data_IF_398615923374
#
_entry.id   IF_398615923374
#
_cell.length_a   1.000
_cell.length_b   1.000
_cell.length_c   1.000
_cell.angle_alpha   90.00
_cell.angle_beta   90.00
_cell.angle_gamma   90.00
#
_symmetry.space_group_name_H-M   'P 1'
#
loop_
_entity.id
_entity.type
_entity.pdbx_description
1 polymer ?
#
# COMPACT_ATOMS: atom_id res chain seq x y z
N UNK A 1 35.31 70.90 -40.69
CA UNK A 1 35.20 70.66 -39.01
C UNK A 1 34.86 69.29 -39.05
N UNK A 2 35.88 68.74 -38.25
CA UNK A 2 36.10 67.43 -38.01
C UNK A 2 35.95 66.86 -36.58
N UNK A 3 35.00 66.44 -36.03
CA UNK A 3 34.77 65.86 -34.82
C UNK A 3 35.42 64.58 -34.01
N UNK A 4 36.60 65.20 -33.42
CA UNK A 4 36.98 64.56 -32.96
C UNK A 4 36.31 63.75 -31.87
N UNK A 5 36.24 62.35 -31.63
CA UNK A 5 35.55 61.09 -30.86
C UNK A 5 36.61 61.38 -29.78
N UNK A 6 36.44 61.18 -28.66
CA UNK A 6 37.00 60.99 -27.19
C UNK A 6 36.56 59.68 -26.43
N UNK A 7 37.21 58.74 -27.54
CA UNK A 7 37.77 57.84 -26.37
C UNK A 7 37.79 57.36 -24.84
N UNK A 8 36.70 56.96 -24.27
CA UNK A 8 36.45 56.84 -22.89
C UNK A 8 37.75 55.80 -22.54
N UNK A 9 38.82 56.63 -20.98
CA UNK A 9 39.26 55.52 -20.39
C UNK A 9 39.05 54.10 -20.32
N UNK A 10 39.39 53.05 -20.32
CA UNK A 10 39.57 51.91 -20.42
C UNK A 10 40.07 51.74 -18.41
N UNK A 11 38.95 51.66 -17.38
CA UNK A 11 39.53 51.26 -16.19
C UNK A 11 39.94 50.45 -15.69
N UNK A 12 41.13 50.00 -15.63
CA UNK A 12 42.29 49.18 -15.28
C UNK A 12 41.68 48.30 -13.65
N UNK A 13 41.26 47.12 -13.79
CA UNK A 13 40.25 46.62 -13.02
C UNK A 13 41.59 46.18 -11.81
N UNK A 14 41.75 46.62 -10.97
CA UNK A 14 42.92 46.72 -9.87
C UNK A 14 42.93 45.21 -9.44
N UNK A 15 44.33 44.57 -8.76
CA UNK A 15 44.71 43.52 -8.28
C UNK A 15 43.43 42.79 -7.34
N UNK A 16 43.08 43.82 -6.38
CA UNK A 16 42.15 43.07 -5.52
C UNK A 16 41.01 42.84 -5.82
N UNK A 17 40.44 43.67 -7.41
CA UNK A 17 38.96 43.13 -7.71
C UNK A 17 39.42 42.07 -8.54
N UNK A 18 40.63 41.56 -9.00
CA UNK A 18 40.89 40.80 -10.12
C UNK A 18 40.87 39.36 -9.13
N UNK A 19 40.96 39.33 -7.58
CA UNK A 19 41.79 38.07 -6.79
C UNK A 19 39.95 38.07 -6.59
N UNK A 20 39.38 38.92 -5.61
CA UNK A 20 37.76 38.69 -5.45
C UNK A 20 36.98 37.97 -6.80
N UNK A 21 37.65 38.25 -8.06
CA UNK A 21 36.70 38.10 -9.28
C UNK A 21 37.04 36.19 -9.65
N UNK A 22 38.56 35.89 -9.37
CA UNK A 22 39.01 34.83 -9.31
C UNK A 22 38.62 33.62 -8.19
N UNK A 23 38.27 34.42 -7.07
CA UNK A 23 37.47 33.59 -6.15
C UNK A 23 36.39 33.50 -6.30
N UNK A 24 35.52 33.90 -6.84
CA UNK A 24 34.32 33.97 -7.38
C UNK A 24 34.24 32.98 -8.24
N UNK A 25 34.92 32.78 -9.57
CA UNK A 25 35.13 32.24 -10.29
C UNK A 25 35.39 30.36 -10.17
N UNK A 26 36.31 30.58 -9.04
CA UNK A 26 36.75 29.07 -8.62
C UNK A 26 35.62 28.87 -7.86
N UNK A 27 34.49 29.64 -6.92
CA UNK A 27 33.81 28.89 -5.96
C UNK A 27 32.43 28.27 -7.28
N UNK A 28 32.32 29.12 -8.06
CA UNK A 28 31.48 28.72 -9.41
C UNK A 28 31.81 27.37 -10.05
N UNK A 29 33.21 27.01 -10.23
CA UNK A 29 34.00 25.80 -10.65
C UNK A 29 33.36 24.80 -9.93
N UNK A 30 33.84 25.04 -8.75
CA UNK A 30 33.51 23.73 -7.53
C UNK A 30 32.31 23.36 -7.32
N UNK A 31 31.34 24.54 -7.70
CA UNK A 31 30.13 24.15 -7.48
C UNK A 31 29.60 23.58 -8.63
N UNK A 32 29.89 23.36 -9.56
CA UNK A 32 29.62 23.22 -11.22
C UNK A 32 30.13 21.30 -11.14
N UNK A 33 31.64 21.11 -10.49
CA UNK A 33 32.28 20.30 -10.09
C UNK A 33 31.11 19.45 -9.38
N UNK A 34 30.44 20.01 -8.61
CA UNK A 34 30.06 19.27 -7.54
C UNK A 34 28.53 18.66 -7.77
N UNK A 35 27.82 19.52 -8.64
CA UNK A 35 26.55 19.40 -9.86
C UNK A 35 26.80 17.99 -10.91
N UNK A 36 28.44 17.73 -11.20
CA UNK A 36 28.82 16.96 -12.21
C UNK A 36 28.91 15.89 -11.59
N UNK A 37 29.53 15.35 -10.15
CA UNK A 37 29.67 14.48 -9.54
C UNK A 37 28.03 14.12 -8.70
N UNK A 38 27.24 14.92 -8.39
CA UNK A 38 26.10 14.56 -8.07
C UNK A 38 25.06 13.84 -9.45
N UNK A 39 25.54 14.52 -10.63
CA UNK A 39 24.68 13.80 -11.88
C UNK A 39 25.06 12.18 -12.51
N UNK A 40 26.50 12.41 -12.08
CA UNK A 40 27.18 11.05 -12.23
C UNK A 40 26.72 9.70 -11.33
N UNK A 41 26.79 11.00 -10.11
CA UNK A 41 26.10 9.59 -9.23
C UNK A 41 24.80 9.07 -9.29
N UNK A 42 23.77 10.20 -9.40
CA UNK A 42 22.46 9.64 -10.07
C UNK A 42 22.18 8.70 -11.29
N UNK A 43 23.38 8.93 -12.32
CA UNK A 43 23.10 8.38 -13.29
C UNK A 43 23.77 6.63 -13.28
N UNK A 44 24.58 6.68 -12.43
CA UNK A 44 25.49 5.27 -11.91
C UNK A 44 24.15 4.62 -11.02
N UNK A 45 23.42 5.17 -9.99
CA UNK A 45 22.61 4.89 -9.18
C UNK A 45 21.32 4.60 -9.93
N UNK A 46 20.68 5.45 -10.23
CA UNK A 46 19.27 5.49 -11.00
C UNK A 46 19.12 5.77 -12.22
N UNK A 47 20.25 5.43 -13.09
CA UNK A 47 20.24 6.09 -14.64
C UNK A 47 19.32 4.83 -15.18
N UNK A 48 19.24 3.88 -15.33
CA UNK A 48 18.15 2.68 -15.82
C UNK A 48 16.99 3.10 -15.21
N UNK A 49 16.82 3.48 -14.02
CA UNK A 49 15.16 3.49 -13.21
C UNK A 49 14.60 5.02 -14.10
N UNK A 50 15.46 6.21 -14.41
CA UNK A 50 14.78 7.11 -14.95
C UNK A 50 14.80 6.93 -16.61
N UNK A 51 15.77 5.90 -17.40
CA UNK A 51 15.50 5.94 -18.56
C UNK A 51 14.72 4.65 -18.62
N UNK A 52 14.24 4.21 -18.00
CA UNK A 52 12.69 3.63 -17.83
C UNK A 52 11.58 4.34 -17.80
N UNK A 53 11.70 5.15 -16.94
CA UNK A 53 10.46 6.22 -16.60
C UNK A 53 10.19 7.18 -17.70
N UNK A 54 11.44 7.90 -18.34
CA UNK A 54 10.92 8.65 -19.90
C UNK A 54 10.64 7.79 -21.01
N UNK A 55 11.38 6.42 -21.27
CA UNK A 55 10.78 6.01 -21.92
C UNK A 55 9.47 5.51 -22.05
N UNK A 56 9.17 5.42 -21.09
CA UNK A 56 7.36 5.30 -20.79
C UNK A 56 6.55 6.22 -20.88
N UNK A 57 7.17 7.93 -20.95
CA UNK A 57 6.60 9.27 -21.68
C UNK A 57 5.98 8.77 -22.87
N UNK A 58 7.23 8.49 -23.53
CA UNK A 58 7.12 8.27 -25.20
C UNK A 58 6.26 7.36 -25.41
N UNK A 59 5.08 8.25 -26.12
CA UNK A 59 3.54 7.35 -26.63
C UNK A 59 4.22 7.11 -28.24
N UNK A 60 4.61 5.88 -28.68
CA UNK A 60 4.34 5.28 -29.58
C UNK A 60 3.73 3.94 -29.57
N UNK A 61 3.30 3.19 -30.33
CA UNK A 61 2.74 1.67 -30.14
C UNK A 61 3.19 0.77 -29.15
N UNK A 62 3.09 1.02 -27.60
CA UNK A 62 4.01 0.15 -26.50
C UNK A 62 2.90 -0.17 -25.61
N UNK A 63 3.25 -1.63 -25.18
CA UNK A 63 2.17 -2.22 -24.17
C UNK A 63 3.42 -2.00 -23.32
N UNK A 64 2.45 -1.31 -22.07
CA UNK A 64 2.86 -1.87 -20.69
C UNK A 64 3.31 -3.13 -19.95
N UNK A 65 4.61 -3.19 -19.29
CA UNK A 65 4.59 -4.35 -18.40
C UNK A 65 4.68 -4.44 -17.33
N UNK A 66 3.60 -4.40 -16.13
CA UNK A 66 3.25 -3.99 -14.78
C UNK A 66 4.08 -4.42 -14.55
N UNK A 67 4.82 -4.05 -13.43
CA UNK A 67 5.31 -4.71 -12.15
C UNK A 67 4.73 -4.78 -10.72
N UNK A 68 5.56 -5.68 -10.36
CA UNK A 68 4.33 -6.80 -9.65
C UNK A 68 5.01 -6.28 -7.97
N UNK A 69 3.77 -5.57 -7.30
CA UNK A 69 4.50 -4.68 -6.02
C UNK A 69 5.03 -5.92 -4.90
N UNK A 70 5.96 -5.54 -4.20
CA UNK A 70 6.87 -6.14 -3.21
C UNK A 70 5.37 -6.90 -2.23
N UNK A 71 6.04 -8.68 -1.58
CA UNK A 71 5.82 -8.91 -0.56
C UNK A 71 5.30 -8.22 0.95
N UNK A 72 4.56 -8.41 1.97
CA UNK A 72 4.95 -8.35 3.06
C UNK A 72 4.67 -9.49 3.59
N UNK A 73 5.45 -9.88 4.80
CA UNK A 73 5.61 -11.07 5.39
C UNK A 73 5.94 -10.51 6.52
N UNK A 74 5.64 -11.85 7.47
CA UNK A 74 5.69 -11.71 8.74
C UNK A 74 7.40 -11.98 9.40
N UNK A 75 7.57 -12.39 11.00
CA UNK A 75 8.86 -12.54 11.06
C UNK A 75 9.49 -13.95 10.99
N UNK A 76 8.54 -14.75 10.14
CA UNK A 76 9.12 -16.71 9.85
C UNK A 76 8.95 -15.89 8.38
N UNK A 77 8.64 -15.27 7.70
CA UNK A 77 8.49 -15.61 6.01
C UNK A 77 7.23 -15.98 5.72
N UNK A 78 6.25 -16.01 6.41
CA UNK A 78 4.75 -15.74 5.79
C UNK A 78 4.22 -14.80 5.27
N UNK A 79 4.01 -15.25 4.01
CA UNK A 79 3.21 -14.06 2.88
C UNK A 79 2.12 -13.06 3.82
N UNK A 80 2.22 -12.08 3.98
CA UNK A 80 0.61 -11.44 5.12
C UNK A 80 -0.02 -10.95 3.70
N UNK A 81 1.06 -10.34 2.43
CA UNK A 81 0.58 -9.90 1.33
C UNK A 81 0.82 -10.02 0.20
N UNK A 82 0.33 -10.18 -0.55
CA UNK A 82 1.20 -10.64 -2.11
C UNK A 82 0.62 -9.93 -3.51
N UNK A 83 1.19 -9.98 -4.93
CA UNK A 83 0.86 -9.55 -5.78
C UNK A 83 0.52 -10.56 -6.58
N UNK A 84 -0.91 -11.01 -7.18
CA UNK A 84 -1.47 -11.96 -8.29
C UNK A 84 -1.32 -11.60 -9.51
N UNK A 85 -0.87 -12.32 -10.37
CA UNK A 85 -1.43 -11.78 -12.02
C UNK A 85 -2.49 -12.29 -12.14
N UNK A 86 -3.10 -11.39 -12.93
CA UNK A 86 -4.53 -11.28 -13.41
C UNK A 86 -4.82 -11.28 -14.94
N UNK A 87 -5.56 -11.91 -15.37
CA UNK A 87 -5.57 -10.93 -17.27
C UNK A 87 -7.15 -10.24 -17.18
N UNK A 88 -6.68 -9.39 -18.54
CA UNK A 88 -7.96 -9.04 -18.84
C UNK A 88 -7.63 -9.26 -20.44
N UNK A 89 -9.08 -9.77 -20.81
CA UNK A 89 -9.48 -10.39 -22.26
C UNK A 89 -9.76 -9.28 -22.77
N UNK A 90 -8.98 -8.91 -23.52
CA UNK A 90 -8.85 -8.00 -25.01
C UNK A 90 -9.14 -8.40 -26.49
N UNK A 91 -10.59 -7.30 -27.02
CA UNK A 91 -10.56 -7.96 -28.55
C UNK A 91 -10.56 -6.56 -29.24
N UNK A 92 -9.43 -6.78 -30.38
CA UNK A 92 -9.48 -6.24 -31.27
C UNK A 92 -10.16 -6.61 -32.34
N UNK A 93 -11.44 -5.65 -32.74
CA UNK A 93 -12.24 -5.65 -33.73
C UNK A 93 -11.19 -5.35 -35.05
N UNK A 94 -10.23 -4.78 -35.36
CA UNK A 94 -10.17 -4.63 -36.82
C UNK A 94 -9.36 -5.36 -37.33
N UNK A 95 -8.63 -6.67 -36.08
CA UNK A 95 -7.92 -7.77 -36.38
C UNK A 95 -8.95 -8.76 -36.67
N UNK A 96 -9.98 -9.09 -35.99
CA UNK A 96 -10.87 -9.63 -35.78
C UNK A 96 -12.10 -10.11 -37.24
N UNK A 97 -12.05 -8.25 -37.61
CA UNK A 97 -12.62 -7.78 -38.72
C UNK A 97 -12.63 -7.85 -40.17
N UNK A 98 -11.07 -8.07 -40.02
CA UNK A 98 -10.19 -8.07 -41.46
C UNK A 98 -10.48 -9.20 -42.69
N UNK A 99 -10.74 -9.87 -42.06
CA UNK A 99 -11.86 -11.42 -43.03
C UNK A 99 -12.71 -12.00 -42.00
N UNK A 100 -13.78 -11.93 -43.11
CA UNK A 100 -14.76 -12.88 -42.76
C UNK A 100 -14.99 -14.10 -41.93
N UNK A 101 -14.04 -14.90 -42.29
CA UNK A 101 -13.54 -16.07 -42.27
C UNK A 101 -12.71 -16.18 -40.20
N UNK A 102 -12.46 -15.08 -39.81
CA UNK A 102 -12.04 -15.10 -38.34
C UNK A 102 -13.20 -14.64 -37.35
N UNK A 103 -14.53 -13.79 -37.46
CA UNK A 103 -15.43 -13.48 -37.08
C UNK A 103 -15.95 -14.58 -36.09
N UNK A 104 -16.75 -15.88 -36.79
CA UNK A 104 -17.72 -16.53 -36.11
C UNK A 104 -16.72 -17.45 -35.33
N UNK A 105 -15.62 -17.94 -36.06
CA UNK A 105 -14.76 -18.51 -35.00
C UNK A 105 -14.04 -17.86 -34.11
N UNK A 106 -13.38 -16.57 -33.92
CA UNK A 106 -13.26 -15.76 -32.60
C UNK A 106 -14.36 -15.77 -31.78
N UNK A 107 -15.67 -15.60 -32.06
CA UNK A 107 -16.93 -15.21 -31.34
C UNK A 107 -17.45 -16.97 -30.76
N UNK A 108 -17.37 -17.46 -31.53
CA UNK A 108 -17.21 -18.48 -30.88
C UNK A 108 -16.48 -19.32 -29.95
N UNK A 109 -15.35 -19.19 -30.00
CA UNK A 109 -14.35 -19.44 -28.62
C UNK A 109 -14.35 -18.68 -27.41
N UNK A 110 -14.51 -17.21 -27.85
CA UNK A 110 -15.23 -16.21 -26.57
C UNK A 110 -16.59 -17.18 -25.89
N UNK A 111 -17.56 -16.91 -26.44
CA UNK A 111 -18.60 -17.60 -25.56
C UNK A 111 -18.51 -19.03 -25.20
N UNK A 112 -17.81 -19.84 -26.14
CA UNK A 112 -17.08 -21.08 -25.55
C UNK A 112 -16.39 -20.92 -23.92
N UNK A 113 -15.77 -20.44 -24.17
CA UNK A 113 -14.59 -20.15 -23.12
C UNK A 113 -14.87 -19.22 -21.81
N UNK A 114 -15.93 -18.00 -22.15
CA UNK A 114 -16.52 -17.36 -21.16
C UNK A 114 -17.62 -16.97 -21.32
N UNK A 115 -18.34 -17.90 -20.28
CA UNK A 115 -20.00 -17.79 -20.18
C UNK A 115 -20.86 -16.58 -19.87
N UNK A 116 -19.49 -15.92 -19.41
CA UNK A 116 -20.44 -14.45 -19.09
C UNK A 116 -20.49 -13.14 -20.29
N UNK A 117 -19.84 -13.86 -21.59
CA UNK A 117 -19.83 -13.26 -22.71
C UNK A 117 -20.96 -13.09 -23.41
N UNK A 118 -21.86 -12.00 -23.52
CA UNK A 118 -23.03 -12.30 -24.49
C UNK A 118 -22.16 -12.16 -26.44
N UNK A 119 -23.24 -13.37 -26.73
CA UNK A 119 -22.59 -13.30 -28.22
C UNK A 119 -23.26 -12.26 -29.07
N UNK A 120 -24.53 -11.13 -28.82
CA UNK A 120 -25.25 -10.56 -29.41
C UNK A 120 -24.19 -9.21 -29.01
N UNK A 121 -23.73 -9.09 -28.24
CA UNK A 121 -22.96 -7.89 -27.95
C UNK A 121 -21.52 -8.38 -28.65
N UNK A 122 -20.68 -9.48 -29.00
CA UNK A 122 -19.87 -9.66 -29.62
C UNK A 122 -19.97 -9.46 -30.93
N UNK A 123 -21.01 -9.72 -31.48
CA UNK A 123 -22.01 -9.62 -32.98
C UNK A 123 -21.67 -7.88 -33.15
N UNK A 124 -22.67 -7.46 -32.11
CA UNK A 124 -22.53 -5.46 -32.18
C UNK A 124 -21.18 -5.29 -32.63
N UNK A 125 -20.30 -5.66 -31.68
CA UNK A 125 -18.74 -4.89 -31.86
C UNK A 125 -17.99 -5.60 -33.35
N UNK A 126 -18.34 -6.56 -34.06
CA UNK A 126 -18.04 -6.85 -35.05
C UNK A 126 -19.28 -6.16 -36.36
N UNK A 127 -19.56 -5.69 -35.78
CA UNK A 127 -20.54 -5.18 -37.32
C UNK A 127 -20.33 -3.40 -36.91
N UNK A 128 -20.27 -3.14 -36.12
CA UNK A 128 -20.70 -1.52 -35.47
C UNK A 128 -19.09 -0.71 -35.30
N UNK A 129 -18.19 -1.72 -35.07
CA UNK A 129 -17.08 -1.11 -33.90
C UNK A 129 -15.86 -1.62 -34.70
N UNK A 130 -15.69 -1.98 -36.17
CA UNK A 130 -14.77 -2.41 -36.67
C UNK A 130 -13.99 -2.19 -36.91
N UNK A 131 -13.14 -0.43 -36.64
CA UNK A 131 -11.58 -0.05 -36.16
C UNK A 131 -11.25 0.33 -34.75
N UNK A 132 -12.29 -0.36 -33.78
CA UNK A 132 -11.77 -0.39 -32.64
C UNK A 132 -10.45 -1.66 -32.44
N UNK A 133 -9.61 -0.99 -31.83
CA UNK A 133 -8.32 -2.25 -31.78
C UNK A 133 -8.25 -2.17 -30.26
N UNK A 134 -9.10 -2.00 -29.31
CA UNK A 134 -8.97 -2.05 -28.03
C UNK A 134 -10.06 -2.22 -26.92
N UNK A 135 -10.86 -3.08 -26.93
CA UNK A 135 -11.81 -3.49 -26.30
C UNK A 135 -12.02 -4.52 -24.80
N UNK A 136 -11.94 -3.50 -23.90
CA UNK A 136 -11.79 -5.05 -22.82
C UNK A 136 -13.03 -5.43 -22.63
N UNK A 137 -13.00 -6.78 -22.80
CA UNK A 137 -14.25 -7.84 -22.56
C UNK A 137 -14.40 -8.18 -21.13
N UNK A 138 -13.50 -8.53 -20.53
CA UNK A 138 -13.50 -9.19 -19.22
C UNK A 138 -11.95 -8.37 -18.12
N UNK A 139 -12.74 -8.55 -16.94
CA UNK A 139 -11.30 -8.09 -15.85
C UNK A 139 -11.15 -9.16 -15.42
N UNK A 140 -9.20 -8.88 -14.75
CA UNK A 140 -9.43 -9.39 -13.38
C UNK A 140 -9.59 -11.20 -13.49
N UNK A 141 -9.18 -11.62 -14.83
CA UNK A 141 -9.46 -13.25 -14.84
C UNK A 141 -8.30 -13.80 -14.01
N UNK A 142 -8.40 -14.74 -13.21
CA UNK A 142 -7.27 -15.54 -13.48
C UNK A 142 -6.55 -16.25 -13.86
N UNK A 143 -5.65 -17.24 -13.73
CA UNK A 143 -4.65 -17.45 -15.19
C UNK A 143 -5.59 -19.04 -15.21
N UNK A 144 -6.52 -19.81 -14.66
CA UNK A 144 -7.43 -21.00 -14.93
C UNK A 144 -8.34 -20.71 -16.09
N UNK A 145 -8.80 -19.30 -15.63
CA UNK A 145 -10.01 -19.15 -16.41
C UNK A 145 -9.56 -18.65 -17.72
N UNK A 146 -8.37 -18.30 -17.83
CA UNK A 146 -7.91 -17.60 -18.75
C UNK A 146 -7.30 -19.08 -19.49
N UNK A 147 -6.95 -20.20 -19.35
CA UNK A 147 -6.26 -21.21 -19.93
C UNK A 147 -7.00 -21.90 -21.19
N UNK A 148 -8.48 -22.56 -20.49
CA UNK A 148 -9.19 -22.85 -22.22
C UNK A 148 -8.95 -22.17 -23.21
N UNK A 149 -8.85 -20.55 -23.40
CA UNK A 149 -9.02 -19.91 -25.04
C UNK A 149 -7.34 -20.21 -25.08
N UNK A 150 -6.14 -20.00 -23.90
CA UNK A 150 -4.86 -19.90 -24.47
C UNK A 150 -4.92 -21.16 -24.94
N UNK A 151 -5.20 -22.55 -24.43
CA UNK A 151 -5.50 -23.98 -25.18
C UNK A 151 -5.99 -24.31 -26.57
N UNK A 152 -6.78 -23.63 -26.72
CA UNK A 152 -7.61 -23.68 -27.91
C UNK A 152 -6.79 -22.35 -29.00
N UNK A 153 -6.39 -21.58 -28.91
CA UNK A 153 -5.76 -20.56 -29.46
C UNK A 153 -4.86 -21.12 -30.21
N UNK A 154 -3.64 -21.99 -28.86
CA UNK A 154 -2.42 -22.01 -29.26
C UNK A 154 -1.95 -23.59 -29.98
N UNK A 155 -3.36 -24.30 -29.85
CA UNK A 155 -3.52 -25.35 -30.32
C UNK A 155 -3.06 -26.25 -31.55
N UNK A 156 -1.76 -26.76 -31.87
CA UNK A 156 -0.91 -27.24 -32.77
C UNK A 156 -1.51 -28.71 -32.97
N UNK A 157 -1.37 -29.00 -34.52
CA UNK A 157 -1.40 -30.34 -35.02
C UNK A 157 -0.20 -30.90 -34.96
N UNK A 158 0.21 -31.99 -35.14
CA UNK A 158 1.57 -33.01 -35.18
C UNK A 158 2.42 -32.27 -36.17
N UNK A 159 2.21 -31.67 -37.09
CA UNK A 159 3.03 -30.73 -37.35
C UNK A 159 3.69 -29.79 -37.43
N UNK A 160 3.02 -28.74 -36.48
CA UNK A 160 3.21 -28.19 -35.53
C UNK A 160 2.33 -26.25 -36.17
N UNK A 161 1.27 -27.24 -36.97
CA UNK A 161 0.75 -25.68 -37.49
C UNK A 161 -0.46 -25.53 -36.51
N UNK A 162 -1.07 -24.29 -36.07
CA UNK A 162 -2.40 -23.66 -35.50
C UNK A 162 -3.67 -24.92 -36.14
N UNK A 163 -4.21 -25.56 -35.13
CA UNK A 163 -5.74 -26.14 -35.47
C UNK A 163 -6.28 -25.46 -35.50
N UNK A 164 -6.72 -24.26 -34.78
CA UNK A 164 -7.42 -22.98 -34.89
C UNK A 164 -6.86 -21.67 -35.79
N UNK A 165 -6.68 -21.47 -36.53
CA UNK A 165 -5.54 -20.19 -37.57
C UNK A 165 -6.87 -19.15 -37.50
N UNK A 166 -7.94 -19.41 -37.27
CA UNK A 166 -9.19 -18.39 -37.51
C UNK A 166 -9.40 -17.33 -36.11
N UNK A 167 -9.11 -18.20 -35.23
CA UNK A 167 -8.84 -17.45 -33.76
C UNK A 167 -8.21 -15.91 -33.65
N UNK A 168 -8.74 -15.08 -34.21
CA UNK A 168 -7.74 -13.63 -34.38
C UNK A 168 -8.35 -12.70 -33.32
N UNK A 169 -7.36 -11.34 -33.31
CA UNK A 169 -8.11 -10.17 -32.43
C UNK A 169 -8.03 -10.99 -30.87
N UNK A 170 -7.74 -11.28 -30.28
CA UNK A 170 -8.18 -11.90 -29.02
C UNK A 170 -6.54 -11.67 -28.06
N UNK A 171 -6.29 -10.78 -26.94
CA UNK A 171 -4.97 -11.53 -26.49
C UNK A 171 -5.20 -10.75 -25.00
N UNK A 172 -4.70 -11.41 -24.38
CA UNK A 172 -4.65 -10.83 -23.01
C UNK A 172 -3.17 -9.64 -22.10
N UNK A 173 -4.45 -9.32 -21.46
CA UNK A 173 -3.34 -8.20 -20.96
C UNK A 173 -3.10 -8.87 -19.20
N UNK A 174 -1.72 -8.93 -19.13
CA UNK A 174 -1.42 -9.67 -17.62
C UNK A 174 -1.91 -7.91 -16.39
N UNK A 175 -2.17 -7.79 -15.35
CA UNK A 175 -2.20 -6.79 -14.24
C UNK A 175 -1.94 -7.70 -13.13
N UNK A 176 -1.52 -6.77 -11.75
CA UNK A 176 -1.20 -7.88 -10.84
C UNK A 176 -2.37 -6.84 -9.96
N UNK A 177 -2.86 -7.87 -8.90
CA UNK A 177 -3.89 -7.65 -7.83
C UNK A 177 -2.97 -7.65 -6.77
N UNK A 178 -3.51 -6.78 -5.80
CA UNK A 178 -2.93 -7.19 -4.14
C UNK A 178 -3.80 -8.33 -3.55
N UNK A 179 -3.37 -9.42 -3.04
CA UNK A 179 -4.08 -10.46 -2.32
C UNK A 179 -3.45 -10.28 -1.21
N UNK A 180 -4.54 -10.27 -0.43
CA UNK A 180 -3.91 -10.99 1.04
C UNK A 180 -5.02 -12.30 1.78
N UNK A 181 -3.33 -13.17 1.93
CA UNK A 181 -4.10 -14.74 1.98
C UNK A 181 -4.84 -14.83 3.49
N UNK A 182 -4.66 -13.92 3.97
CA UNK A 182 -5.32 -14.57 5.63
C UNK A 182 -6.57 -13.26 6.04
N UNK A 183 -6.73 -12.82 5.10
CA UNK A 183 -7.85 -11.59 4.90
C UNK A 183 -7.95 -10.74 6.00
N UNK A 184 -8.67 -11.05 7.43
CA UNK A 184 -8.29 -10.46 8.31
C UNK A 184 -7.54 -9.99 9.18
N UNK A 185 -6.44 -10.65 9.38
CA UNK A 185 -5.37 -10.79 9.91
C UNK A 185 -4.36 -9.39 9.85
N UNK A 186 -4.38 -8.94 11.08
CA UNK A 186 -3.67 -7.46 11.31
C UNK A 186 -3.89 -6.43 10.22
N UNK A 187 -5.16 -6.58 10.33
CA UNK A 187 -6.04 -5.82 8.60
C UNK A 187 -5.41 -4.43 9.03
N UNK A 188 -5.40 -3.66 9.91
CA UNK A 188 -5.33 -2.36 10.04
C UNK A 188 -3.51 -2.30 10.20
N UNK A 189 -2.63 -3.05 10.70
CA UNK A 189 -1.75 -2.73 10.41
C UNK A 189 -1.21 -2.62 9.26
N UNK A 190 -1.70 -3.99 8.11
CA UNK A 190 -0.94 -4.14 7.00
C UNK A 190 -1.66 -2.88 6.00
N UNK A 191 -2.54 -2.91 6.08
CA UNK A 191 -3.66 -1.90 6.06
C UNK A 191 -3.90 -2.43 4.13
N UNK A 192 -4.37 -1.31 3.28
CA UNK A 192 -4.80 -2.01 2.02
C UNK A 192 -4.39 -1.06 0.91
N UNK A 193 -4.39 -1.58 -0.67
CA UNK A 193 -4.33 -0.57 -1.86
C UNK A 193 -5.34 -0.44 -2.73
N UNK A 194 -5.75 0.57 -2.80
CA UNK A 194 -6.37 0.79 -4.21
C UNK A 194 -6.00 1.02 -5.53
N UNK A 195 -7.00 1.27 -6.14
CA UNK A 195 -6.31 1.09 -7.79
C UNK A 195 -5.57 1.60 -8.32
N UNK A 196 -4.78 0.97 -9.28
CA UNK A 196 -3.22 1.51 -9.52
C UNK A 196 -2.32 1.03 -8.72
N UNK A 197 -2.15 0.18 -7.52
CA UNK A 197 -1.43 -0.14 -6.71
C UNK A 197 -0.95 0.41 -5.84
N UNK A 198 -1.77 1.65 -5.14
CA UNK A 198 -1.54 2.73 -4.26
C UNK A 198 -2.00 2.52 -2.55
N UNK A 199 -1.12 2.55 -1.33
CA UNK A 199 -1.60 2.00 -0.30
C UNK A 199 -2.10 3.07 -0.11
N UNK A 200 -3.47 2.70 0.71
CA UNK A 200 -4.11 3.44 1.32
C UNK A 200 -3.95 4.14 3.17
N UNK A 201 -3.97 2.54 3.35
CA UNK A 201 -3.65 2.75 5.05
C UNK A 201 -2.55 1.81 5.78
N UNK A 202 -2.49 1.35 6.24
CA UNK A 202 -1.18 1.21 7.41
C UNK A 202 0.29 0.78 6.77
N UNK A 203 1.11 -0.39 6.55
CA UNK A 203 1.86 -0.40 6.31
C UNK A 203 1.85 -0.62 4.69
N UNK A 204 1.29 -1.07 3.67
CA UNK A 204 0.75 -0.67 2.79
C UNK A 204 1.05 0.74 1.99
N UNK A 205 0.37 1.62 2.89
CA UNK A 205 0.50 3.29 2.83
C UNK A 205 2.30 3.51 2.97
N UNK A 206 2.53 3.58 4.33
CA UNK A 206 3.55 3.84 4.71
C UNK A 206 4.78 3.83 3.97
N UNK A 207 5.18 2.60 3.48
CA UNK A 207 6.42 1.82 2.72
C UNK A 207 5.53 1.90 1.17
N UNK A 208 4.68 2.85 1.19
CA UNK A 208 4.23 2.93 -0.52
C UNK A 208 5.33 2.27 -1.71
N UNK A 209 6.54 3.48 -1.21
CA UNK A 209 7.74 3.45 -2.37
C UNK A 209 8.62 2.41 -2.86
N UNK A 210 8.68 1.50 -1.36
CA UNK A 210 9.55 0.88 -1.22
C UNK A 210 8.72 -0.58 -1.51
N UNK A 211 7.49 -0.60 -1.72
CA UNK A 211 6.62 -1.86 -2.27
C UNK A 211 6.19 -1.65 -3.27
N UNK A 212 6.29 -0.41 -3.99
CA UNK A 212 6.02 -0.26 -5.48
C UNK A 212 7.43 0.00 -6.33
N UNK A 213 7.13 -1.13 -7.65
CA UNK A 213 7.79 -1.04 -8.63
C UNK A 213 7.56 0.11 -9.66
N UNK A 214 8.66 -0.38 -10.30
CA UNK A 214 8.76 0.86 -12.17
C UNK A 214 8.11 0.01 -13.12
N UNK A 215 7.49 -0.11 -13.87
CA UNK A 215 6.59 -0.70 -15.05
C UNK A 215 7.86 -0.51 -16.12
N UNK A 216 7.96 -1.82 -16.37
CA UNK A 216 8.62 -1.96 -17.90
C UNK A 216 7.73 -1.45 -18.66
N UNK A 217 8.68 -1.57 -19.58
CA UNK A 217 7.57 -1.08 -21.71
C UNK A 217 8.29 -2.16 -22.82
N UNK A 218 7.37 -2.67 -23.73
CA UNK A 218 7.86 -3.21 -24.85
C UNK A 218 7.18 -1.86 -25.78
N UNK A 219 7.99 -1.98 -26.70
CA UNK A 219 7.54 -0.90 -27.95
C UNK A 219 8.62 -1.56 -29.10
N UNK A 220 8.09 -1.23 -30.25
CA UNK A 220 8.48 -1.37 -31.23
C UNK A 220 8.55 -0.75 -32.54
N UNK A 221 9.98 -0.16 -33.21
CA UNK A 221 9.91 -0.05 -34.54
C UNK A 221 10.29 -0.65 -36.23
N UNK A 222 9.78 -0.16 -37.32
CA UNK A 222 9.78 -0.78 -37.98
C UNK A 222 11.63 -0.31 -38.76
N UNK A 223 12.91 -0.77 -39.00
CA UNK A 223 13.75 -0.49 -39.11
C UNK A 223 13.69 0.20 -40.31
N UNK A 224 15.18 0.41 -41.18
CA UNK A 224 15.10 1.04 -42.66
C UNK A 224 14.92 -0.49 -43.76
N UNK A 225 14.78 -1.60 -43.11
CA UNK A 225 14.59 -2.98 -43.76
C UNK A 225 12.91 -3.20 -44.06
N UNK A 226 12.68 -2.13 -43.54
CA UNK A 226 11.20 -2.98 -42.57
C UNK A 226 11.04 -3.72 -41.96
N UNK A 227 11.77 -4.41 -41.51
CA UNK A 227 11.63 -5.37 -39.90
C UNK A 227 11.05 -4.72 -38.72
N UNK A 228 10.27 -5.34 -37.97
CA UNK A 228 9.60 -4.74 -36.82
C UNK A 228 10.76 -5.46 -35.58
N UNK A 229 11.41 -4.11 -35.09
CA UNK A 229 12.23 -4.45 -34.08
C UNK A 229 12.22 -3.85 -32.85
N UNK A 230 11.81 -5.32 -31.75
CA UNK A 230 10.79 -5.21 -30.90
C UNK A 230 11.95 -4.92 -29.55
N UNK A 231 12.03 -3.74 -29.06
CA UNK A 231 12.80 -3.24 -27.70
C UNK A 231 11.95 -3.61 -26.10
N UNK A 232 12.60 -4.61 -25.62
CA UNK A 232 11.68 -5.03 -24.15
C UNK A 232 12.49 -4.06 -22.92
N UNK A 233 11.92 -3.34 -22.21
CA UNK A 233 12.48 -3.07 -20.81
C UNK A 233 11.76 -3.72 -19.86
N UNK A 234 12.36 -4.24 -19.07
CA UNK A 234 11.60 -4.98 -18.05
C UNK A 234 11.06 -4.09 -17.17
N UNK A 235 9.88 -4.75 -16.39
CA UNK A 235 9.74 -4.41 -15.33
C UNK A 235 10.29 -3.85 -13.84
N UNK A 236 10.70 -3.50 -13.26
CA UNK A 236 11.56 -3.64 -11.62
C UNK A 236 10.19 -3.81 -10.83
N UNK A 237 10.29 -4.87 -10.52
CA UNK A 237 9.37 -5.36 -9.33
C UNK A 237 9.58 -4.23 -7.82
N UNK A 238 8.96 -4.39 -7.26
CA UNK A 238 9.40 -3.73 -5.40
C UNK A 238 9.49 -4.82 -4.88
N UNK A 239 9.94 -4.22 -3.52
CA UNK A 239 10.70 -4.75 -2.66
C UNK A 239 9.96 -5.14 -1.00
N UNK A 240 10.36 -6.74 -1.19
CA UNK A 240 9.88 -7.24 0.18
C UNK A 240 10.06 -6.65 1.09
N UNK A 241 8.98 -6.51 2.10
CA UNK A 241 8.72 -5.84 3.52
C UNK A 241 9.11 -7.34 4.03
N UNK A 242 9.79 -7.14 5.60
CA UNK A 242 9.74 -8.08 6.78
C UNK A 242 9.45 -7.10 7.61
N UNK A 243 8.47 -8.18 8.30
CA UNK A 243 7.62 -7.32 9.84
C UNK A 243 8.32 -8.19 11.05
N UNK A 244 7.90 -7.32 12.18
CA UNK A 244 8.34 -8.32 13.35
C UNK A 244 6.87 -9.53 13.89
N UNK A 245 5.71 -8.93 13.33
CA UNK A 245 4.81 -9.32 13.49
C UNK A 245 5.20 -11.10 13.00
N UNK A 246 4.53 -12.00 13.95
CA UNK A 246 4.31 -13.11 14.03
C UNK A 246 2.80 -13.45 13.79
N UNK A 247 2.31 -14.45 12.56
CA UNK A 247 0.95 -14.75 11.83
C UNK A 247 0.28 -15.59 12.97
N UNK A 248 1.43 -16.58 13.68
CA UNK A 248 0.18 -17.32 14.66
C UNK A 248 0.23 -16.60 15.88
N UNK A 249 0.72 -15.60 16.79
CA UNK A 249 0.28 -14.87 17.65
C UNK A 249 -0.26 -13.84 17.28
N UNK A 250 -0.67 -13.18 16.21
CA UNK A 250 -1.71 -12.35 15.75
C UNK A 250 -2.88 -13.15 15.51
N UNK A 251 -3.01 -14.35 14.94
CA UNK A 251 -3.91 -15.15 14.75
C UNK A 251 -4.32 -15.12 16.36
N UNK A 252 -4.02 -15.66 17.23
CA UNK A 252 -3.89 -16.47 18.67
C UNK A 252 -5.19 -15.47 19.19
N UNK A 253 -3.98 -13.92 19.33
CA UNK A 253 -5.04 -12.74 19.86
C UNK A 253 -6.14 -12.17 19.14
N UNK A 254 -6.25 -12.51 17.68
CA UNK A 254 -7.50 -12.11 17.13
C UNK A 254 -8.34 -13.27 17.52
N UNK A 255 -8.19 -14.13 17.53
CA UNK A 255 -9.40 -15.23 18.07
C UNK A 255 -9.94 -14.84 19.50
N UNK A 256 -9.10 -14.77 19.99
CA UNK A 256 -9.14 -14.32 21.38
C UNK A 256 -10.22 -13.07 21.53
N UNK A 257 -9.44 -11.82 21.04
CA UNK A 257 -10.80 -10.78 20.50
C UNK A 257 -12.09 -10.62 20.27
N UNK A 258 -11.99 -11.73 19.25
CA UNK A 258 -13.46 -12.44 18.61
C UNK A 258 -14.09 -13.08 19.92
N UNK A 259 -13.58 -13.89 20.61
CA UNK A 259 -14.29 -14.42 21.69
C UNK A 259 -14.97 -13.31 22.38
N UNK A 260 -14.36 -12.97 22.57
CA UNK A 260 -14.82 -11.83 24.18
C UNK A 260 -15.60 -10.77 23.40
N UNK A 261 -15.23 -10.52 21.82
CA UNK A 261 -16.59 -9.52 21.79
C UNK A 261 -17.97 -10.06 21.31
N UNK A 262 -17.88 -11.33 21.18
CA UNK A 262 -18.90 -12.53 21.06
C UNK A 262 -19.56 -12.58 22.14
N UNK A 263 -18.82 -13.47 23.14
CA UNK A 263 -19.47 -13.64 24.82
C UNK A 263 -19.99 -12.59 25.30
N UNK A 264 -19.30 -11.34 24.79
CA UNK A 264 -20.32 -10.48 25.86
C UNK A 264 -20.90 -9.54 24.73
N UNK A 265 -21.83 -9.73 23.94
CA UNK A 265 -22.72 -9.38 22.74
C UNK A 265 -23.91 -9.17 23.41
N UNK A 266 -24.73 -7.92 23.39
CA UNK A 266 -25.57 -7.75 23.74
C UNK A 266 -26.01 -7.98 25.33
N UNK A 267 -24.60 -8.19 25.98
CA UNK A 267 -24.56 -8.27 27.59
C UNK A 267 -25.20 -6.31 28.33
N UNK A 268 -23.90 -5.64 28.63
CA UNK A 268 -23.79 -4.36 29.02
C UNK A 268 -25.31 -3.44 27.87
N UNK A 269 -25.29 -3.92 26.62
CA UNK A 269 -25.20 -2.89 25.45
C UNK A 269 -25.85 -3.81 24.48
N UNK A 270 -26.81 -3.19 24.01
CA UNK A 270 -27.05 -4.19 23.00
C UNK A 270 -26.06 -3.69 21.71
N UNK A 271 -25.76 -4.88 20.99
CA UNK A 271 -24.62 -4.99 19.73
C UNK A 271 -23.74 -5.74 20.05
N UNK A 272 -21.94 -5.33 19.51
CA UNK A 272 -20.88 -5.63 19.96
C UNK A 272 -20.50 -5.77 21.86
N UNK A 273 -19.74 -6.88 21.97
CA UNK A 273 -19.68 -7.10 23.22
C UNK A 273 -18.56 -6.04 23.59
N UNK A 274 -17.92 -5.32 22.98
CA UNK A 274 -17.06 -3.86 23.04
C UNK A 274 -16.98 -2.82 21.87
N UNK A 275 -17.23 -1.80 21.96
CA UNK A 275 -16.81 -0.96 20.97
C UNK A 275 -15.34 -1.18 20.20
N UNK A 276 -14.81 -1.10 21.36
CA UNK A 276 -12.88 -1.28 20.31
C UNK A 276 -12.18 -2.27 21.64
N UNK A 277 -11.40 -3.58 20.95
CA UNK A 277 -10.80 -3.46 22.00
C UNK A 277 -9.05 -3.75 21.48
N UNK A 278 -8.28 -3.16 22.11
CA UNK A 278 -7.02 -2.85 21.23
C UNK A 278 -5.72 -4.11 22.17
N UNK A 279 -4.92 -4.55 21.37
CA UNK A 279 -3.32 -5.39 22.29
C UNK A 279 -2.55 -5.55 21.35
N UNK A 280 -1.57 -4.39 21.97
CA UNK A 280 -0.17 -5.06 21.54
C UNK A 280 0.41 -6.12 22.20
N UNK A 281 1.47 -7.03 22.09
CA UNK A 281 1.85 -8.06 22.25
C UNK A 281 3.90 -7.46 21.72
N UNK A 282 4.30 -7.21 22.77
CA UNK A 282 5.90 -6.41 22.60
C UNK A 282 7.19 -7.42 23.06
N UNK A 283 8.03 -7.90 22.62
CA UNK A 283 9.40 -8.35 23.09
C UNK A 283 10.03 -7.33 23.79
N UNK A 284 10.24 -7.38 25.15
CA UNK A 284 10.46 -6.30 26.23
C UNK A 284 11.88 -6.14 25.98
N UNK A 285 12.76 -7.06 24.90
CA UNK A 285 13.89 -7.00 25.19
C UNK A 285 14.33 -6.55 24.10
N UNK A 286 13.70 -6.31 23.11
CA UNK A 286 14.67 -5.64 21.71
C UNK A 286 13.21 -4.52 20.90
N UNK A 287 12.21 -4.55 21.57
CA UNK A 287 10.65 -3.31 21.10
C UNK A 287 10.46 -4.16 19.73
N UNK A 288 10.51 -5.55 19.59
CA UNK A 288 9.70 -5.83 18.21
C UNK A 288 8.80 -6.18 18.93
N UNK A 289 7.34 -5.60 18.12
CA UNK A 289 5.66 -6.22 18.09
C UNK A 289 5.83 -7.26 17.40
N UNK A 290 5.58 -8.35 18.29
CA UNK A 290 5.19 -9.84 17.79
C UNK A 290 3.68 -9.90 16.76
N UNK A 291 2.64 -8.84 17.68
CA UNK A 291 1.00 -8.71 17.60
C UNK A 291 0.45 -7.60 17.79
N UNK A 292 -0.01 -7.10 16.70
CA UNK A 292 -0.95 -5.85 17.46
C UNK A 292 -2.26 -5.81 16.30
N UNK A 293 -3.35 -5.88 17.14
CA UNK A 293 -4.71 -6.46 17.11
C UNK A 293 -5.64 -5.36 17.75
N UNK A 294 -6.79 -5.19 16.80
CA UNK A 294 -7.85 -4.64 17.30
C UNK A 294 -8.86 -4.69 16.66
N UNK A 295 -10.13 -4.47 17.20
CA UNK A 295 -11.45 -5.15 16.89
C UNK A 295 -12.45 -4.00 17.16
N UNK A 296 -13.44 -3.66 16.07
CA UNK A 296 -13.48 -4.18 14.98
C UNK A 296 -12.03 -4.30 13.59
N UNK A 297 -12.44 -5.31 13.10
CA UNK A 297 -11.03 -5.86 11.95
C UNK A 297 -12.12 -5.62 10.28
N UNK A 298 -11.34 -5.94 9.40
CA UNK A 298 -11.82 -6.02 8.03
C UNK A 298 -10.97 -6.91 6.85
N UNK A 299 -12.08 -7.15 6.11
CA UNK A 299 -11.04 -8.17 4.78
C UNK A 299 -10.30 -7.34 4.06
N UNK A 300 -9.03 -7.36 4.08
CA UNK A 300 -8.23 -6.70 3.54
C UNK A 300 -8.33 -6.69 1.90
N UNK A 301 -9.01 -8.12 1.40
CA UNK A 301 -9.25 -8.52 -0.31
C UNK A 301 -10.88 -7.64 -0.07
N UNK A 302 -11.44 -6.96 0.36
CA UNK A 302 -12.72 -5.94 0.18
C UNK A 302 -12.60 -5.32 1.69
N UNK A 303 -12.29 -4.05 1.40
CA UNK A 303 -11.90 -3.37 2.76
C UNK A 303 -13.25 -2.26 2.96
N UNK A 304 -13.95 -2.64 2.11
CA UNK A 304 -15.49 -1.17 2.05
C UNK A 304 -16.75 -2.40 2.74
N UNK A 305 -16.29 -3.64 2.55
CA UNK A 305 -17.35 -4.43 3.46
C UNK A 305 -17.46 -4.37 4.75
N UNK A 306 -18.43 -3.78 5.02
CA UNK A 306 -18.95 -3.30 6.31
C UNK A 306 -19.81 -4.18 6.93
N UNK A 307 -20.32 -5.30 6.05
CA UNK A 307 -21.62 -6.03 6.18
C UNK A 307 -21.84 -6.75 7.84
N UNK A 308 -20.69 -6.99 8.29
CA UNK A 308 -20.07 -7.65 9.28
C UNK A 308 -20.45 -6.47 10.64
N UNK A 309 -20.86 -5.26 10.64
CA UNK A 309 -21.11 -4.72 11.54
C UNK A 309 -21.76 -3.41 11.30
N UNK A 310 -22.59 -3.52 10.72
CA UNK A 310 -23.73 -2.73 10.43
C UNK A 310 -25.33 -3.37 9.47
N UNK A 311 -25.98 -2.75 10.03
CA UNK A 311 -27.28 -3.23 9.57
C UNK A 311 -27.60 -3.39 8.24
N UNK A 312 -28.95 -3.78 7.27
CA UNK A 312 -28.96 -3.43 5.79
C UNK A 312 -29.51 -2.28 5.81
N UNK A 313 -30.32 -2.16 7.01
CA UNK A 313 -31.09 -0.73 6.76
C UNK A 313 -29.72 0.91 7.08
N UNK A 314 -28.33 0.42 8.21
CA UNK A 314 -27.38 1.44 8.14
C UNK A 314 -26.71 1.76 6.80
N UNK A 315 -26.41 0.00 6.08
CA UNK A 315 -25.90 0.07 4.71
C UNK A 315 -26.73 0.37 3.84
N UNK A 316 -27.66 0.68 3.69
CA UNK A 316 -28.79 1.63 2.85
C UNK A 316 -28.28 3.21 2.67
N UNK A 317 -28.41 3.08 3.79
CA UNK A 317 -28.56 5.34 4.21
C UNK A 317 -26.88 5.35 4.40
N UNK A 318 -25.93 4.42 4.32
CA UNK A 318 -24.73 4.72 3.59
C UNK A 318 -24.41 5.13 2.36
N UNK A 319 -24.93 4.36 1.49
CA UNK A 319 -25.25 4.42 0.40
C UNK A 319 -25.66 5.62 -0.19
N UNK A 320 -26.75 6.24 0.59
CA UNK A 320 -27.38 7.77 -0.10
C UNK A 320 -26.80 8.68 0.41
N UNK A 321 -25.69 8.47 1.42
CA UNK A 321 -24.83 9.17 1.94
C UNK A 321 -23.32 9.16 1.97
N UNK A 322 -22.25 9.45 1.31
CA UNK A 322 -21.18 9.33 0.82
C UNK A 322 -20.04 9.80 1.96
N UNK A 323 -20.50 10.84 2.75
CA UNK A 323 -19.78 11.20 3.66
C UNK A 323 -19.91 10.41 5.09
N UNK A 324 -21.13 9.96 5.38
CA UNK A 324 -21.42 9.14 6.58
C UNK A 324 -21.11 7.81 6.42
N UNK A 325 -21.04 7.24 5.04
CA UNK A 325 -20.12 6.07 4.24
C UNK A 325 -18.83 6.07 4.47
N UNK A 326 -17.85 7.40 4.42
CA UNK A 326 -16.49 7.50 4.15
C UNK A 326 -16.00 7.61 5.62
N UNK A 327 -16.77 8.15 6.90
CA UNK A 327 -16.64 8.29 8.49
C UNK A 327 -16.97 6.83 8.95
N UNK A 328 -17.41 6.35 8.64
CA UNK A 328 -17.87 4.86 9.03
C UNK A 328 -16.72 4.04 8.85
N UNK A 329 -16.47 3.95 7.12
CA UNK A 329 -15.44 3.31 6.58
C UNK A 329 -13.69 3.71 7.40
N UNK A 330 -13.47 5.08 7.72
CA UNK A 330 -12.49 5.48 8.53
C UNK A 330 -12.37 5.57 9.77
N UNK A 331 -13.37 4.85 10.69
CA UNK A 331 -13.23 4.36 11.88
C UNK A 331 -13.11 2.90 11.56
N UNK A 332 -13.44 2.10 10.69
CA UNK A 332 -13.39 0.52 10.66
C UNK A 332 -11.84 0.54 10.19
N UNK A 333 -11.01 1.52 9.37
CA UNK A 333 -9.74 0.90 8.83
C UNK A 333 -8.74 2.14 9.79
N UNK A 334 -9.13 2.47 11.19
CA UNK A 334 -8.09 3.33 12.34
C UNK A 334 -7.56 2.11 12.64
N UNK A 335 -6.33 1.93 13.30
CA UNK A 335 -5.54 1.36 14.29
C UNK A 335 -5.74 1.71 15.27
N UNK A 336 -6.75 1.49 15.73
CA UNK A 336 -7.35 1.83 17.30
C UNK A 336 -5.85 2.24 18.33
N UNK A 337 -4.52 0.79 18.34
CA UNK A 337 -3.80 0.56 19.12
C UNK A 337 -2.57 2.20 19.40
N UNK A 338 -2.89 3.18 18.00
CA UNK A 338 -2.27 4.26 17.90
C UNK A 338 -2.89 5.55 17.50
N UNK A 339 -4.10 4.93 17.09
CA UNK A 339 -5.06 6.24 16.68
C UNK A 339 -5.74 6.87 17.93
N UNK A 340 -5.73 6.18 18.71
CA UNK A 340 -6.63 6.62 20.01
C UNK A 340 -6.09 6.78 21.23
N UNK A 341 -6.47 7.46 22.24
CA UNK A 341 -6.32 7.95 23.25
C UNK A 341 -7.38 7.62 24.44
N UNK A 342 -6.53 7.09 25.70
CA UNK A 342 -7.54 6.40 26.67
C UNK A 342 -6.91 6.43 28.62
N UNK A 343 -7.66 7.11 29.14
CA UNK A 343 -7.01 6.98 30.21
C UNK A 343 -6.53 5.77 30.98
N UNK A 344 -5.38 5.62 31.32
CA UNK A 344 -4.75 4.65 31.81
C UNK A 344 -4.89 3.78 32.99
N UNK A 345 -5.86 4.89 34.06
CA UNK A 345 -6.05 4.33 35.33
C UNK A 345 -4.27 3.81 36.21
N UNK A 346 -4.39 2.63 36.75
CA UNK A 346 -3.44 2.31 37.36
C UNK A 346 -2.44 2.38 36.68
N UNK A 347 -2.14 1.47 35.57
CA UNK A 347 -1.05 1.17 35.02
C UNK A 347 0.34 2.57 34.81
N UNK A 348 -0.65 3.52 34.66
CA UNK A 348 0.18 4.90 34.88
C UNK A 348 1.38 4.72 35.97
N UNK A 349 0.78 4.07 36.92
CA UNK A 349 1.58 4.40 38.70
C UNK A 349 2.85 4.04 38.47
N UNK A 350 3.28 2.47 37.81
CA UNK A 350 4.91 2.53 37.43
C UNK A 350 5.87 3.43 36.46
N UNK A 351 4.94 4.04 35.73
CA UNK A 351 5.53 4.85 35.38
C UNK A 351 6.18 6.49 35.93
N UNK A 352 4.80 6.98 36.76
CA UNK A 352 5.32 7.93 37.24
C UNK A 352 6.38 7.69 38.58
N UNK A 353 6.77 5.82 38.81
CA UNK A 353 7.78 6.18 40.00
C UNK A 353 8.90 5.72 39.25
N UNK A 354 8.60 5.20 38.31
CA UNK A 354 10.03 5.39 38.12
C UNK A 354 10.68 6.63 37.13
N UNK A 355 9.89 7.76 36.93
CA UNK A 355 10.01 8.87 36.39
C UNK A 355 10.08 9.51 37.60
N UNK A 356 10.10 9.33 39.29
CA UNK A 356 10.28 10.08 39.99
C UNK A 356 11.78 9.04 40.62
N UNK A 357 11.97 8.14 40.80
CA UNK A 357 13.35 7.63 40.98
C UNK A 357 14.29 8.10 40.09
N UNK A 358 13.80 8.01 38.29
CA UNK A 358 14.90 8.82 37.68
C UNK A 358 15.09 10.39 37.76
N UNK A 359 14.25 11.04 38.39
CA UNK A 359 14.66 12.28 38.44
C UNK A 359 15.22 12.56 39.69
N UNK A 360 15.55 11.45 40.28
CA UNK A 360 16.28 11.20 42.17
C UNK A 360 14.86 11.90 42.66
N UNK A 361 13.66 12.45 42.68
CA UNK A 361 12.64 13.00 43.30
C UNK A 361 12.30 12.06 44.30
N UNK A 362 12.18 10.74 43.94
CA UNK A 362 11.79 9.37 44.99
C UNK A 362 13.01 8.32 45.30
N UNK A 363 13.39 8.52 45.81
CA UNK A 363 13.86 7.06 46.59
C UNK A 363 13.45 6.11 47.22
N UNK A 364 14.48 4.89 47.07
CA UNK A 364 13.44 3.34 47.79
C UNK A 364 12.99 3.11 49.14
N UNK A 365 14.15 4.08 49.73
CA UNK A 365 13.82 3.77 51.11
C UNK A 365 12.91 4.95 51.68
N UNK A 366 12.29 5.42 51.11
CA UNK A 366 11.03 6.53 51.59
C UNK A 366 10.00 6.23 51.81
N UNK A 367 8.86 6.52 52.65
CA UNK A 367 7.39 6.05 52.99
C UNK A 367 6.47 7.30 52.94
N UNK A 368 5.40 7.04 52.44
CA UNK A 368 4.00 7.73 52.64
C UNK A 368 3.18 6.97 53.73
N UNK A 369 2.50 8.01 53.83
CA UNK A 369 1.19 8.33 54.61
C UNK A 369 -0.19 8.00 54.02
N UNK A 370 -0.76 6.63 54.09
CA UNK A 370 -2.07 7.01 53.17
C UNK A 370 -3.14 7.15 54.14
N UNK A 371 -3.61 8.25 54.71
CA UNK A 371 -4.95 8.06 55.11
C UNK A 371 -6.41 8.38 54.75
N UNK A 372 -6.26 7.09 53.26
CA UNK A 372 -7.48 7.08 52.74
C UNK A 372 -7.91 8.37 51.56
N UNK A 373 -7.30 9.37 51.56
CA UNK A 373 -7.21 10.37 50.69
C UNK A 373 -6.10 11.56 50.71
N UNK A 374 -6.65 12.23 49.12
CA UNK A 374 -5.49 13.37 48.78
C UNK A 374 -6.43 14.59 48.50
N UNK A 375 -5.89 15.52 48.64
CA UNK A 375 -6.96 16.62 48.15
C UNK A 375 -5.75 17.08 47.39
N UNK A 376 -6.23 17.01 45.52
CA UNK A 376 -5.45 18.19 44.68
C UNK A 376 -6.80 19.65 44.08
N UNK A 377 -6.27 20.30 45.04
CA UNK A 377 -7.20 22.05 44.44
C UNK A 377 -7.89 21.38 45.47
N UNK A 378 -9.25 21.44 45.04
CA UNK A 378 -10.88 21.14 45.26
C UNK A 378 -11.24 20.08 45.12
N UNK A 379 -9.78 19.04 44.64
CA UNK A 379 -11.19 17.79 43.99
C UNK A 379 -10.33 16.77 45.27
N UNK A 380 -10.92 15.66 45.74
CA UNK A 380 -10.64 14.56 46.63
C UNK A 380 -10.47 13.56 45.90
N UNK A 381 -9.45 13.26 45.40
CA UNK A 381 -9.09 12.02 45.10
C UNK A 381 -8.73 10.85 46.34
N UNK A 382 -9.80 9.59 46.17
CA UNK A 382 -9.60 8.45 47.80
C UNK A 382 -8.98 7.68 47.39
N UNK A 383 -8.04 7.01 48.08
CA UNK A 383 -7.65 5.47 48.02
C UNK A 383 -8.99 4.63 48.24
N UNK A 384 -8.67 3.55 47.49
CA UNK A 384 -9.60 2.50 47.73
C UNK A 384 -10.09 1.53 49.36
N UNK A 385 -8.99 2.03 49.73
CA UNK A 385 -8.87 1.62 51.50
C UNK A 385 -9.51 3.47 51.89
N UNK A 386 -10.74 3.47 52.18
CA UNK A 386 -11.13 5.10 52.72
C UNK A 386 -10.66 5.18 54.00
N UNK A 387 -10.16 4.06 54.83
CA UNK A 387 -9.33 4.31 56.36
C UNK A 387 -8.38 4.47 56.05
N UNK A 388 -7.58 4.44 54.95
CA UNK A 388 -6.33 4.58 54.47
C UNK A 388 -5.34 2.92 54.85
N UNK A 389 -4.01 3.30 54.46
CA UNK A 389 -3.38 2.01 54.81
C UNK A 389 -2.13 1.97 55.93
N UNK A 390 -2.01 3.55 56.49
CA UNK A 390 -1.05 3.79 57.27
C UNK A 390 0.17 4.20 56.64
N UNK A 391 1.50 4.09 57.34
CA UNK A 391 2.48 4.36 57.03
C UNK A 391 3.00 3.25 55.59
N UNK A 392 3.06 3.41 54.40
CA UNK A 392 3.79 2.67 53.22
C UNK A 392 5.14 2.84 53.20
N UNK A 393 5.39 1.72 52.80
CA UNK A 393 7.15 2.32 51.66
C UNK A 393 6.53 1.98 50.36
N UNK A 394 7.79 2.83 49.49
CA UNK A 394 7.18 3.02 48.31
C UNK A 394 7.03 1.65 47.51
N UNK A 395 7.67 0.50 47.75
CA UNK A 395 7.29 -0.77 47.39
C UNK A 395 5.92 -1.67 47.62
N UNK A 396 4.89 -1.01 48.95
CA UNK A 396 4.33 -1.66 49.35
C UNK A 396 3.17 -0.59 49.11
N UNK A 397 3.02 0.90 48.94
CA UNK A 397 2.36 1.30 48.56
C UNK A 397 1.85 1.21 46.90
N UNK A 398 2.76 0.67 45.97
CA UNK A 398 3.02 -0.05 44.71
C UNK A 398 2.32 -1.09 44.61
N UNK A 399 2.72 -2.01 45.39
CA UNK A 399 1.32 -3.11 45.74
C UNK A 399 -0.13 -3.13 45.85
N UNK A 400 -0.24 -2.47 47.66
CA UNK A 400 -1.74 -2.31 47.90
C UNK A 400 -2.53 -1.45 46.67
N UNK A 401 -1.65 -0.38 46.34
CA UNK A 401 -2.40 0.70 45.17
C UNK A 401 -3.09 0.31 44.07
N UNK A 402 -3.33 -1.42 44.33
CA UNK A 402 -4.36 -1.94 43.19
C UNK A 402 -5.43 -1.60 42.80
N UNK A 403 -5.92 -0.39 42.93
CA UNK A 403 -6.86 -0.07 42.23
C UNK A 403 -7.05 1.44 42.28
#
# INVERSE_FOLDING_TARGET
MAARTRKRPVRKIGRKMKTKLFALFMLIVVAMLGLIGRLMFIEYTSGDAYTKKVLSLQSYDSKTIPFQRGNIVDSNGTVLATSVAVYNVVLDCSVMTSKKEYITPTIDALTQCFPDLDRATLEDYANNSKDNKYIVLLKKLSYDAIQPFVQLQDATDEKGNLKNPNIKGVWFETEYQRNYPFKTLASSVIGFTSAGNVGTTGLENYYNDTLNGVNGREYGYLNADNDFQKTVIAAQNGNTLYTTIDANIQSIVEDKIKLFSDTYANNAREGLGAENIAVIIENPKNGEILAMANYPNFDLNNPRDMSAYYSEEQLAAFKKDSTQEMDALNKLWQNFCVTHTYEPGSVQKPFTVACGLDTGTLTTDMTFLCDGYEMFGSEKVSCVNRSGHGIETLENSHCESGS
#
